data_IF_202724859073
#
_entry.id   IF_202724859073
#
_cell.length_a   1.000
_cell.length_b   1.000
_cell.length_c   1.000
_cell.angle_alpha   90.00
_cell.angle_beta   90.00
_cell.angle_gamma   90.00
#
_symmetry.space_group_name_H-M   'P 1'
#
loop_
_entity.id
_entity.type
_entity.pdbx_description
1 polymer ?
2 non-polymer ?
3 water ?
#
# COMPACT_ATOMS: atom_id res chain seq x y z
N UNK A 3 -21.17 -27.92 -0.14
CA UNK A 3 -20.28 -29.02 0.35
C UNK A 3 -18.99 -28.46 0.96
N UNK A 4 -19.15 -27.43 1.80
CA UNK A 4 -18.03 -26.66 2.34
C UNK A 4 -17.08 -27.52 3.18
N UNK A 5 -17.64 -28.30 4.10
CA UNK A 5 -16.82 -29.20 4.91
C UNK A 5 -16.02 -30.17 4.04
N UNK A 6 -16.62 -30.64 2.94
CA UNK A 6 -15.89 -31.50 2.04
C UNK A 6 -14.76 -30.76 1.32
N UNK A 7 -15.03 -29.54 0.85
CA UNK A 7 -14.00 -28.75 0.16
C UNK A 7 -12.83 -28.44 1.11
N UNK A 8 -13.15 -28.26 2.40
CA UNK A 8 -12.14 -28.01 3.42
C UNK A 8 -11.08 -29.11 3.50
N UNK A 9 -11.48 -30.36 3.21
CA UNK A 9 -10.53 -31.47 3.26
C UNK A 9 -9.46 -31.32 2.16
N UNK A 10 -9.73 -30.47 1.16
CA UNK A 10 -8.73 -30.17 0.13
C UNK A 10 -7.58 -29.36 0.74
N UNK A 11 -7.91 -28.61 1.79
CA UNK A 11 -7.00 -27.60 2.34
C UNK A 11 -6.01 -28.26 3.29
N UNK A 12 -4.91 -27.58 3.57
CA UNK A 12 -3.87 -28.10 4.47
C UNK A 12 -4.44 -28.33 5.86
N UNK A 13 -3.74 -29.14 6.65
CA UNK A 13 -4.25 -29.53 7.96
C UNK A 13 -4.49 -28.28 8.81
N UNK A 14 -5.69 -28.21 9.38
CA UNK A 14 -6.02 -27.17 10.35
C UNK A 14 -6.26 -25.75 9.83
N UNK A 15 -6.35 -25.59 8.52
CA UNK A 15 -6.75 -24.28 7.95
C UNK A 15 -8.10 -23.82 8.49
N UNK A 16 -8.27 -22.51 8.64
CA UNK A 16 -9.46 -21.94 9.25
C UNK A 16 -10.26 -21.14 8.24
N UNK A 17 -11.48 -21.58 7.95
CA UNK A 17 -12.36 -20.87 7.02
C UNK A 17 -13.55 -20.21 7.71
N UNK A 18 -13.79 -18.95 7.37
CA UNK A 18 -15.02 -18.27 7.75
C UNK A 18 -15.59 -17.76 6.42
N UNK A 19 -16.83 -18.17 6.11
CA UNK A 19 -17.39 -17.94 4.77
C UNK A 19 -18.85 -17.54 4.85
N UNK A 20 -19.23 -16.58 4.02
CA UNK A 20 -20.61 -16.16 3.94
C UNK A 20 -20.94 -15.80 2.49
N UNK A 21 -22.11 -16.26 2.02
CA UNK A 21 -22.59 -15.95 0.67
C UNK A 21 -24.05 -15.55 0.78
N UNK A 22 -24.44 -14.45 0.16
CA UNK A 22 -25.78 -13.90 0.41
C UNK A 22 -26.24 -13.09 -0.79
N UNK A 23 -27.47 -13.34 -1.25
CA UNK A 23 -28.03 -12.60 -2.36
C UNK A 23 -27.97 -11.11 -2.08
N UNK A 24 -27.64 -10.32 -3.12
CA UNK A 24 -27.65 -8.87 -2.98
C UNK A 24 -29.05 -8.41 -2.57
N UNK A 25 -29.11 -7.67 -1.47
CA UNK A 25 -30.36 -7.07 -0.98
C UNK A 25 -31.17 -8.00 -0.10
N UNK A 26 -30.68 -9.23 0.11
CA UNK A 26 -31.34 -10.19 1.00
C UNK A 26 -30.84 -10.07 2.43
N UNK A 27 -31.65 -10.53 3.40
CA UNK A 27 -31.25 -10.43 4.81
C UNK A 27 -30.85 -11.76 5.46
N UNK A 28 -31.00 -12.86 4.74
CA UNK A 28 -30.47 -14.17 5.16
C UNK A 28 -29.47 -14.75 4.15
N UNK A 29 -28.34 -15.29 4.63
CA UNK A 29 -27.33 -15.86 3.74
C UNK A 29 -27.78 -17.18 3.14
N UNK A 30 -27.24 -17.51 1.97
CA UNK A 30 -27.42 -18.80 1.38
C UNK A 30 -26.39 -19.74 1.96
N UNK A 31 -25.15 -19.27 2.11
CA UNK A 31 -24.09 -20.07 2.71
C UNK A 31 -23.54 -19.36 3.92
N UNK A 32 -23.50 -20.06 5.06
CA UNK A 32 -23.02 -19.48 6.30
C UNK A 32 -22.14 -20.48 7.01
N UNK A 33 -20.82 -20.28 6.95
CA UNK A 33 -19.88 -21.17 7.61
C UNK A 33 -18.96 -20.32 8.48
N UNK A 34 -19.22 -20.32 9.78
CA UNK A 34 -18.46 -19.53 10.74
C UNK A 34 -18.48 -18.04 10.38
N UNK A 35 -19.61 -17.55 9.86
CA UNK A 35 -19.65 -16.19 9.28
C UNK A 35 -19.47 -15.11 10.34
N UNK A 36 -19.73 -15.45 11.60
CA UNK A 36 -19.61 -14.50 12.69
C UNK A 36 -18.21 -14.46 13.27
N UNK A 37 -17.35 -15.37 12.85
CA UNK A 37 -16.03 -15.54 13.48
C UNK A 37 -15.08 -14.45 13.00
N UNK A 38 -14.32 -13.84 13.91
CA UNK A 38 -13.32 -12.82 13.52
C UNK A 38 -12.19 -13.42 12.74
N UNK A 39 -11.63 -12.66 11.79
CA UNK A 39 -10.53 -13.15 11.00
C UNK A 39 -9.65 -11.99 10.55
N UNK A 40 -8.45 -12.34 10.13
CA UNK A 40 -7.55 -11.40 9.47
C UNK A 40 -8.11 -11.10 8.06
N UNK A 41 -8.40 -9.83 7.75
CA UNK A 41 -8.95 -9.54 6.41
C UNK A 41 -7.90 -9.42 5.32
N UNK A 42 -6.65 -9.18 5.70
CA UNK A 42 -5.57 -8.88 4.74
C UNK A 42 -6.07 -7.77 3.81
N UNK A 43 -5.71 -7.83 2.53
CA UNK A 43 -6.03 -6.72 1.58
C UNK A 43 -7.52 -6.50 1.28
N UNK A 44 -8.41 -7.39 1.76
CA UNK A 44 -9.84 -7.06 1.60
C UNK A 44 -10.22 -5.84 2.43
N UNK A 45 -9.36 -5.45 3.37
CA UNK A 45 -9.56 -4.23 4.12
C UNK A 45 -9.72 -3.02 3.17
N UNK A 46 -9.08 -3.11 2.01
CA UNK A 46 -9.07 -1.99 1.05
C UNK A 46 -10.49 -1.69 0.56
N UNK A 47 -11.38 -2.68 0.65
CA UNK A 47 -12.79 -2.46 0.25
C UNK A 47 -13.40 -1.44 1.19
N UNK A 48 -13.17 -1.63 2.49
CA UNK A 48 -13.61 -0.65 3.47
C UNK A 48 -12.95 0.73 3.28
N UNK A 49 -11.65 0.73 3.05
CA UNK A 49 -10.87 1.98 2.86
C UNK A 49 -11.47 2.76 1.68
N UNK A 50 -11.72 2.08 0.57
CA UNK A 50 -12.25 2.72 -0.63
C UNK A 50 -13.63 3.32 -0.37
N UNK A 51 -14.50 2.59 0.33
CA UNK A 51 -15.85 3.10 0.61
C UNK A 51 -15.79 4.32 1.50
N UNK A 52 -15.03 4.25 2.61
CA UNK A 52 -14.92 5.38 3.51
C UNK A 52 -14.28 6.60 2.83
N UNK A 53 -13.29 6.34 1.98
CA UNK A 53 -12.62 7.38 1.16
C UNK A 53 -13.60 8.11 0.23
N UNK A 54 -14.41 7.35 -0.50
CA UNK A 54 -15.38 7.99 -1.41
C UNK A 54 -16.39 8.83 -0.65
N UNK A 55 -16.86 8.30 0.48
CA UNK A 55 -17.80 9.03 1.31
C UNK A 55 -17.16 10.28 1.91
N UNK A 56 -15.96 10.17 2.49
CA UNK A 56 -15.34 11.32 3.18
C UNK A 56 -14.74 12.36 2.24
N UNK A 57 -13.99 11.90 1.25
CA UNK A 57 -13.16 12.75 0.42
C UNK A 57 -13.84 13.01 -0.91
N UNK A 58 -14.65 12.05 -1.36
CA UNK A 58 -15.29 12.13 -2.69
C UNK A 58 -14.42 11.71 -3.86
N UNK A 59 -15.04 11.33 -4.98
CA UNK A 59 -14.32 10.79 -6.15
C UNK A 59 -13.39 11.79 -6.83
N UNK A 60 -13.60 13.07 -6.57
CA UNK A 60 -12.82 14.14 -7.21
C UNK A 60 -11.72 14.72 -6.33
N UNK A 61 -11.56 14.21 -5.12
CA UNK A 61 -10.41 14.58 -4.28
C UNK A 61 -9.08 14.36 -5.01
N UNK A 62 -8.12 15.28 -4.85
CA UNK A 62 -6.78 15.05 -5.37
C UNK A 62 -5.77 15.32 -4.28
N UNK A 63 -4.71 14.50 -4.23
CA UNK A 63 -3.64 14.79 -3.30
C UNK A 63 -2.92 16.00 -3.91
N UNK A 64 -2.31 16.82 -3.08
CA UNK A 64 -1.55 17.94 -3.60
C UNK A 64 -0.22 18.20 -2.90
N UNK A 65 0.72 18.69 -3.69
CA UNK A 65 2.05 19.07 -3.22
C UNK A 65 2.27 20.50 -3.71
N UNK A 66 2.85 21.37 -2.87
CA UNK A 66 3.17 22.74 -3.32
C UNK A 66 4.59 23.18 -2.95
N UNK A 67 5.08 24.18 -3.69
CA UNK A 67 6.20 25.03 -3.26
C UNK A 67 5.58 26.37 -2.88
N UNK A 68 5.93 26.88 -1.72
CA UNK A 68 5.31 28.09 -1.17
C UNK A 68 6.41 29.02 -0.76
N UNK A 69 6.19 30.32 -0.94
CA UNK A 69 7.21 31.24 -0.46
C UNK A 69 6.65 32.01 0.68
N UNK A 70 7.51 32.22 1.66
CA UNK A 70 7.22 33.03 2.80
C UNK A 70 8.31 34.12 2.81
N UNK A 71 7.95 35.32 2.34
CA UNK A 71 8.85 36.47 2.21
C UNK A 71 8.79 37.18 0.86
N UNK A 72 9.44 38.35 0.76
CA UNK A 72 9.46 39.11 -0.50
C UNK A 72 10.61 38.68 -1.40
N UNK A 73 10.41 38.81 -2.72
CA UNK A 73 11.43 38.50 -3.71
C UNK A 73 12.01 39.81 -4.24
N UNK A 74 13.28 40.05 -3.94
CA UNK A 74 13.96 41.29 -4.37
C UNK A 74 15.14 40.98 -5.27
N UNK A 75 15.06 41.46 -6.51
CA UNK A 75 16.05 41.16 -7.56
C UNK A 75 16.40 39.68 -7.63
N UNK A 76 15.36 38.85 -7.60
CA UNK A 76 15.49 37.41 -7.81
C UNK A 76 15.83 36.63 -6.55
N UNK A 77 15.98 37.33 -5.44
CA UNK A 77 16.34 36.73 -4.17
C UNK A 77 15.11 36.69 -3.29
N UNK A 78 14.71 35.48 -2.89
CA UNK A 78 13.65 35.33 -1.89
C UNK A 78 14.23 35.64 -0.52
N UNK A 79 13.70 36.68 0.13
CA UNK A 79 14.13 37.05 1.47
C UNK A 79 13.22 36.35 2.47
N UNK A 80 13.56 35.09 2.75
CA UNK A 80 12.67 34.23 3.50
C UNK A 80 12.85 32.78 3.10
N UNK A 81 11.90 31.95 3.51
CA UNK A 81 12.05 30.51 3.34
C UNK A 81 11.30 29.99 2.14
N UNK A 82 11.86 28.93 1.55
CA UNK A 82 11.10 28.14 0.57
C UNK A 82 10.50 26.96 1.34
N UNK A 83 9.19 26.75 1.21
CA UNK A 83 8.49 25.63 1.84
C UNK A 83 8.03 24.65 0.78
N UNK A 84 8.42 23.40 0.91
CA UNK A 84 7.89 22.37 0.06
C UNK A 84 6.88 21.60 0.89
N UNK A 85 5.60 21.79 0.60
CA UNK A 85 4.55 21.22 1.45
C UNK A 85 4.09 19.92 0.82
N UNK A 86 4.42 18.81 1.45
CA UNK A 86 4.02 17.51 0.94
C UNK A 86 2.63 17.15 1.45
N UNK A 87 1.96 16.27 0.71
CA UNK A 87 0.55 16.01 0.98
C UNK A 87 0.20 14.54 0.86
N UNK A 88 1.21 13.66 1.02
CA UNK A 88 1.01 12.21 1.01
C UNK A 88 0.56 11.71 -0.35
N UNK A 89 0.84 12.46 -1.42
CA UNK A 89 0.51 11.96 -2.75
C UNK A 89 1.36 10.69 -3.05
N UNK A 90 0.72 9.54 -3.17
CA UNK A 90 1.45 8.27 -3.44
C UNK A 90 2.00 8.16 -4.87
N UNK A 91 1.58 9.07 -5.76
CA UNK A 91 2.02 9.05 -7.15
C UNK A 91 3.03 10.12 -7.51
N UNK A 92 3.47 10.91 -6.53
CA UNK A 92 4.47 11.93 -6.85
C UNK A 92 5.77 11.32 -7.36
N UNK A 93 6.36 12.01 -8.34
CA UNK A 93 7.57 11.54 -8.98
C UNK A 93 8.67 12.58 -8.96
N UNK A 94 9.91 12.12 -9.15
CA UNK A 94 11.07 13.03 -9.25
C UNK A 94 10.79 14.14 -10.26
N UNK A 95 10.23 13.75 -11.41
CA UNK A 95 9.88 14.73 -12.45
C UNK A 95 8.97 15.82 -11.95
N UNK A 96 8.05 15.46 -11.07
CA UNK A 96 7.17 16.46 -10.51
C UNK A 96 7.95 17.49 -9.68
N UNK A 97 8.95 17.03 -8.93
CA UNK A 97 9.77 17.93 -8.14
C UNK A 97 10.54 18.85 -9.10
N UNK A 98 11.09 18.23 -10.14
CA UNK A 98 11.89 18.96 -11.15
C UNK A 98 11.02 20.02 -11.83
N UNK A 99 9.79 19.65 -12.16
CA UNK A 99 8.85 20.62 -12.77
C UNK A 99 8.45 21.78 -11.86
N UNK A 100 8.19 21.50 -10.59
CA UNK A 100 7.82 22.54 -9.63
C UNK A 100 8.99 23.53 -9.44
N UNK A 101 10.22 23.01 -9.36
CA UNK A 101 11.42 23.87 -9.27
C UNK A 101 11.56 24.74 -10.53
N UNK A 102 11.30 24.14 -11.70
CA UNK A 102 11.36 24.90 -12.98
C UNK A 102 10.37 26.05 -12.95
N UNK A 103 9.20 25.79 -12.38
CA UNK A 103 8.19 26.82 -12.22
C UNK A 103 8.63 27.92 -11.24
N UNK A 104 9.27 27.49 -10.15
CA UNK A 104 9.81 28.43 -9.18
C UNK A 104 10.84 29.34 -9.84
N UNK A 105 11.75 28.75 -10.62
CA UNK A 105 12.78 29.52 -11.32
C UNK A 105 12.11 30.53 -12.26
N UNK A 106 11.18 30.03 -13.08
CA UNK A 106 10.47 30.87 -14.06
C UNK A 106 9.72 32.02 -13.41
N UNK A 107 9.26 31.83 -12.17
CA UNK A 107 8.54 32.86 -11.43
C UNK A 107 9.44 34.04 -11.00
N UNK A 108 10.75 33.89 -11.16
CA UNK A 108 11.72 34.93 -10.80
C UNK A 108 12.62 34.68 -9.60
N UNK A 109 12.56 33.49 -9.01
CA UNK A 109 13.40 33.17 -7.85
C UNK A 109 14.69 32.47 -8.30
N UNK A 110 15.83 33.11 -8.05
CA UNK A 110 17.13 32.54 -8.42
C UNK A 110 17.93 32.15 -7.21
N UNK A 111 17.50 32.62 -6.04
CA UNK A 111 18.28 32.52 -4.83
C UNK A 111 17.36 32.61 -3.64
N UNK A 112 17.60 31.80 -2.61
CA UNK A 112 16.80 31.83 -1.40
C UNK A 112 17.68 32.30 -0.24
N UNK A 113 17.30 33.42 0.36
CA UNK A 113 18.02 33.95 1.50
C UNK A 113 17.27 33.50 2.73
N UNK A 114 17.53 32.26 3.12
CA UNK A 114 16.70 31.59 4.11
C UNK A 114 16.86 30.09 3.98
N UNK A 115 15.92 29.37 4.61
CA UNK A 115 15.99 27.89 4.66
C UNK A 115 15.06 27.25 3.65
N UNK A 116 15.27 25.94 3.43
CA UNK A 116 14.37 25.15 2.57
C UNK A 116 13.67 24.19 3.51
N UNK A 117 12.35 24.35 3.64
CA UNK A 117 11.58 23.57 4.62
C UNK A 117 10.82 22.43 3.95
N UNK A 118 10.98 21.23 4.50
CA UNK A 118 10.29 20.04 4.01
C UNK A 118 9.12 19.87 4.97
N UNK A 119 7.95 20.26 4.52
CA UNK A 119 6.78 20.33 5.38
C UNK A 119 5.94 19.05 5.26
N UNK A 120 5.82 18.33 6.38
CA UNK A 120 5.03 17.10 6.44
C UNK A 120 3.91 17.20 7.47
N UNK A 121 3.55 18.43 7.83
CA UNK A 121 2.55 18.72 8.88
C UNK A 121 1.15 18.14 8.58
N UNK A 122 0.87 17.77 7.34
CA UNK A 122 -0.41 17.15 7.02
C UNK A 122 -0.65 15.89 7.88
N UNK A 123 0.44 15.22 8.25
CA UNK A 123 0.39 14.00 9.06
C UNK A 123 1.21 14.16 10.34
N UNK A 124 0.99 13.27 11.31
CA UNK A 124 1.83 13.25 12.49
C UNK A 124 2.00 11.83 13.01
N UNK A 125 2.89 11.68 14.00
CA UNK A 125 3.22 10.38 14.59
C UNK A 125 3.87 9.48 13.52
N UNK A 126 3.94 8.19 13.79
CA UNK A 126 4.72 7.27 13.00
C UNK A 126 4.12 7.09 11.62
N UNK A 127 4.97 6.87 10.63
CA UNK A 127 4.55 6.53 9.27
C UNK A 127 4.33 5.04 9.05
N UNK A 128 4.26 4.27 10.13
CA UNK A 128 4.08 2.83 10.08
C UNK A 128 2.92 2.49 10.99
N UNK A 129 1.97 1.68 10.49
CA UNK A 129 0.76 1.36 11.26
C UNK A 129 1.08 0.36 12.36
N UNK A 130 0.29 0.35 13.44
CA UNK A 130 0.48 -0.66 14.47
C UNK A 130 0.27 -2.05 13.89
N UNK A 131 1.11 -3.00 14.29
CA UNK A 131 0.92 -4.40 13.86
C UNK A 131 1.59 -4.81 12.56
N UNK A 132 2.32 -3.89 11.92
CA UNK A 132 3.11 -4.26 10.73
C UNK A 132 4.38 -4.95 11.21
N UNK A 133 4.71 -6.10 10.65
CA UNK A 133 5.94 -6.83 11.02
C UNK A 133 7.18 -5.96 10.77
N UNK A 134 8.10 -5.91 11.71
CA UNK A 134 9.34 -5.12 11.52
C UNK A 134 10.11 -5.58 10.26
N UNK A 135 10.09 -6.87 9.97
CA UNK A 135 11.02 -7.44 8.99
C UNK A 135 10.65 -7.09 7.56
N UNK A 136 9.41 -6.67 7.38
CA UNK A 136 8.96 -6.27 6.05
C UNK A 136 9.14 -4.77 5.80
N UNK A 137 9.63 -4.01 6.79
CA UNK A 137 9.63 -2.56 6.64
C UNK A 137 10.59 -2.05 5.55
N UNK A 138 11.58 -2.87 5.22
CA UNK A 138 12.53 -2.50 4.15
C UNK A 138 12.10 -3.00 2.78
N UNK A 139 10.94 -3.67 2.73
CA UNK A 139 10.41 -4.17 1.46
C UNK A 139 9.50 -3.13 0.85
N UNK A 140 9.59 -2.97 -0.47
CA UNK A 140 8.77 -1.93 -1.08
C UNK A 140 7.26 -2.05 -0.88
N UNK A 141 6.75 -3.27 -0.74
CA UNK A 141 5.31 -3.44 -0.53
C UNK A 141 4.83 -2.89 0.79
N UNK A 142 5.78 -2.65 1.70
CA UNK A 142 5.47 -2.13 3.03
C UNK A 142 6.20 -0.81 3.29
N UNK A 143 6.62 -0.12 2.24
CA UNK A 143 7.31 1.15 2.43
C UNK A 143 6.43 2.09 3.28
N UNK A 144 7.01 2.66 4.35
CA UNK A 144 6.27 3.58 5.20
C UNK A 144 5.57 4.66 4.36
N UNK A 145 4.23 4.69 4.36
CA UNK A 145 3.48 5.65 3.50
C UNK A 145 3.42 7.03 4.11
N UNK A 146 4.56 7.72 4.02
CA UNK A 146 4.78 9.02 4.68
C UNK A 146 4.11 10.16 3.95
N UNK A 147 4.13 11.36 4.54
CA UNK A 147 3.60 12.55 3.81
C UNK A 147 4.48 12.86 2.61
N UNK A 148 5.77 12.58 2.77
CA UNK A 148 6.75 12.84 1.70
C UNK A 148 7.09 11.58 0.96
N UNK A 149 6.47 11.40 -0.20
CA UNK A 149 6.73 10.27 -1.07
C UNK A 149 7.24 10.75 -2.45
N UNK A 150 8.29 10.10 -2.94
CA UNK A 150 8.74 10.36 -4.31
C UNK A 150 9.09 9.02 -4.93
N UNK A 151 8.49 8.71 -6.07
CA UNK A 151 8.77 7.46 -6.78
C UNK A 151 8.54 6.28 -5.82
N UNK A 152 7.41 6.38 -5.11
CA UNK A 152 6.91 5.35 -4.18
C UNK A 152 7.85 5.03 -3.00
N UNK A 153 8.82 5.89 -2.77
CA UNK A 153 9.81 5.65 -1.69
C UNK A 153 10.43 4.27 -1.77
N UNK A 154 10.69 3.83 -3.00
CA UNK A 154 11.30 2.55 -3.29
C UNK A 154 12.48 2.83 -4.23
N UNK A 155 13.60 2.15 -3.99
CA UNK A 155 14.77 2.32 -4.84
C UNK A 155 15.42 0.97 -5.09
N UNK A 156 16.16 0.85 -6.18
CA UNK A 156 16.78 -0.42 -6.49
C UNK A 156 18.30 -0.34 -6.49
N UNK A 157 18.90 -1.51 -6.32
CA UNK A 157 20.31 -1.70 -6.08
C UNK A 157 20.71 -3.00 -6.79
N UNK A 158 21.98 -3.09 -7.17
CA UNK A 158 22.54 -4.33 -7.72
C UNK A 158 23.67 -4.82 -6.83
N UNK A 159 23.59 -6.07 -6.41
CA UNK A 159 24.61 -6.66 -5.58
C UNK A 159 25.46 -7.66 -6.37
N UNK A 160 26.75 -7.37 -6.47
CA UNK A 160 27.69 -8.20 -7.23
C UNK A 160 28.53 -9.03 -6.29
N UNK A 161 28.64 -10.33 -6.57
CA UNK A 161 29.61 -11.15 -5.83
C UNK A 161 31.05 -10.72 -6.21
N UNK A 162 31.97 -10.87 -5.27
CA UNK A 162 33.41 -10.68 -5.54
C UNK A 162 33.93 -11.79 -6.46
N UNK A 163 34.88 -11.48 -7.33
CA UNK A 163 35.52 -12.50 -8.17
C UNK A 163 36.25 -13.54 -7.31
N UNK A 164 36.86 -13.05 -6.24
CA UNK A 164 37.60 -13.86 -5.29
C UNK A 164 36.68 -14.19 -4.09
N UNK A 165 36.36 -15.47 -3.90
CA UNK A 165 35.61 -15.89 -2.72
C UNK A 165 36.29 -15.34 -1.46
N UNK A 166 35.50 -14.92 -0.49
CA UNK A 166 36.07 -14.33 0.73
C UNK A 166 36.09 -12.81 0.72
N UNK A 167 36.21 -12.22 -0.47
CA UNK A 167 36.16 -10.76 -0.61
C UNK A 167 34.73 -10.24 -0.50
N UNK A 168 34.61 -8.95 -0.22
CA UNK A 168 33.29 -8.32 -0.03
C UNK A 168 32.51 -8.23 -1.35
N UNK A 169 31.24 -8.62 -1.32
CA UNK A 169 30.33 -8.33 -2.41
C UNK A 169 30.16 -6.80 -2.48
N UNK A 170 29.95 -6.27 -3.67
CA UNK A 170 29.85 -4.82 -3.81
C UNK A 170 28.51 -4.38 -4.41
N UNK A 171 28.11 -3.17 -4.07
CA UNK A 171 26.78 -2.66 -4.42
C UNK A 171 26.86 -1.57 -5.47
N UNK A 172 26.07 -1.71 -6.53
CA UNK A 172 25.84 -0.61 -7.47
C UNK A 172 24.48 0.00 -7.24
N UNK A 173 24.45 1.33 -7.15
CA UNK A 173 23.18 2.07 -7.05
C UNK A 173 23.25 3.32 -7.93
N UNK A 174 22.16 3.63 -8.64
CA UNK A 174 22.10 4.85 -9.43
C UNK A 174 22.38 6.10 -8.59
N UNK A 175 23.12 7.05 -9.19
CA UNK A 175 23.66 8.20 -8.50
C UNK A 175 22.58 9.15 -8.01
N UNK A 176 21.43 9.16 -8.65
CA UNK A 176 20.42 10.14 -8.26
C UNK A 176 19.66 9.76 -6.99
N UNK A 177 19.72 8.48 -6.58
CA UNK A 177 19.02 8.06 -5.35
C UNK A 177 19.78 8.58 -4.15
N UNK A 178 19.17 9.46 -3.36
CA UNK A 178 19.83 9.93 -2.15
C UNK A 178 19.72 8.90 -1.01
N UNK A 179 20.47 7.81 -1.16
CA UNK A 179 20.61 6.80 -0.14
C UNK A 179 22.11 6.54 0.04
N UNK A 180 22.48 5.92 1.15
CA UNK A 180 23.88 5.56 1.38
C UNK A 180 24.00 4.07 1.63
N UNK A 181 24.67 3.35 0.73
CA UNK A 181 24.77 1.89 0.83
C UNK A 181 26.14 1.48 1.32
N UNK A 182 26.15 0.47 2.20
CA UNK A 182 27.39 -0.14 2.71
C UNK A 182 27.28 -1.65 2.56
N UNK A 183 28.37 -2.29 2.19
CA UNK A 183 28.39 -3.75 2.09
C UNK A 183 29.35 -4.36 3.10
N UNK A 184 28.82 -5.23 3.97
CA UNK A 184 29.64 -6.09 4.80
C UNK A 184 29.35 -7.55 4.40
N UNK A 185 29.05 -7.76 3.11
CA UNK A 185 28.63 -9.06 2.58
C UNK A 185 29.86 -9.82 2.13
N UNK A 186 30.11 -10.97 2.76
CA UNK A 186 31.21 -11.86 2.39
C UNK A 186 30.79 -12.73 1.21
N UNK A 187 31.64 -12.84 0.20
CA UNK A 187 31.33 -13.69 -0.95
C UNK A 187 31.73 -15.14 -0.65
N UNK A 188 30.81 -16.07 -0.91
CA UNK A 188 31.08 -17.49 -0.71
C UNK A 188 31.29 -18.22 -2.04
N UNK A 189 32.14 -19.27 -2.00
CA UNK A 189 32.19 -20.27 -3.07
C UNK A 189 30.80 -20.82 -3.48
N UNK A 190 30.67 -21.17 -4.76
CA UNK A 190 29.43 -21.67 -5.39
C UNK A 190 28.56 -22.66 -4.59
N UNK A 191 29.19 -23.64 -3.95
CA UNK A 191 28.43 -24.68 -3.22
C UNK A 191 28.80 -24.80 -1.74
N UNK A 192 28.95 -23.66 -1.08
CA UNK A 192 29.39 -23.61 0.32
C UNK A 192 28.37 -24.26 1.26
N UNK A 193 28.86 -24.84 2.37
CA UNK A 193 28.00 -25.36 3.44
C UNK A 193 27.58 -24.19 4.33
N UNK A 194 28.49 -23.22 4.48
CA UNK A 194 28.21 -21.95 5.16
C UNK A 194 27.03 -21.23 4.51
N UNK A 195 26.72 -21.62 3.28
CA UNK A 195 25.56 -21.06 2.59
C UNK A 195 24.23 -21.44 3.23
N UNK A 196 24.21 -22.52 4.02
CA UNK A 196 22.96 -23.02 4.61
C UNK A 196 22.31 -22.03 5.58
N UNK A 197 23.07 -21.61 6.60
CA UNK A 197 22.52 -20.74 7.64
C UNK A 197 23.12 -19.31 7.73
N UNK A 198 23.91 -18.92 6.74
CA UNK A 198 24.37 -17.54 6.67
C UNK A 198 23.36 -16.75 5.86
N UNK A 199 22.70 -15.80 6.52
CA UNK A 199 21.67 -15.03 5.86
C UNK A 199 22.29 -13.87 5.08
N UNK A 200 21.55 -13.38 4.10
CA UNK A 200 21.85 -12.10 3.47
C UNK A 200 20.79 -11.12 3.93
N UNK A 201 21.22 -10.09 4.65
CA UNK A 201 20.29 -9.18 5.32
C UNK A 201 20.47 -7.73 4.93
N UNK A 202 19.40 -6.96 5.09
CA UNK A 202 19.46 -5.51 4.97
C UNK A 202 19.19 -4.91 6.34
N UNK A 203 20.03 -3.96 6.73
CA UNK A 203 19.92 -3.28 8.02
C UNK A 203 19.83 -1.77 7.77
N UNK A 204 18.65 -1.18 7.98
CA UNK A 204 18.49 0.25 7.76
C UNK A 204 19.03 1.05 8.91
N UNK A 205 19.61 2.20 8.56
CA UNK A 205 20.09 3.17 9.53
C UNK A 205 19.43 4.52 9.29
N UNK A 206 19.83 5.49 10.10
CA UNK A 206 19.27 6.84 9.99
C UNK A 206 19.68 7.47 8.67
N UNK A 207 18.92 8.48 8.26
CA UNK A 207 19.20 9.23 7.04
C UNK A 207 19.38 8.35 5.80
N UNK A 208 18.53 7.33 5.71
CA UNK A 208 18.48 6.49 4.54
C UNK A 208 19.80 5.82 4.22
N UNK A 209 20.50 5.43 5.28
CA UNK A 209 21.65 4.53 5.17
C UNK A 209 21.17 3.10 5.20
N UNK A 210 21.78 2.22 4.41
CA UNK A 210 21.44 0.80 4.44
C UNK A 210 22.73 0.02 4.39
N UNK A 211 22.85 -0.96 5.27
CA UNK A 211 24.02 -1.84 5.27
C UNK A 211 23.55 -3.24 4.94
N UNK A 212 24.18 -3.86 3.96
CA UNK A 212 23.91 -5.24 3.61
C UNK A 212 24.93 -6.11 4.36
N UNK A 213 24.45 -7.19 4.96
CA UNK A 213 25.33 -8.02 5.81
C UNK A 213 25.12 -9.48 5.48
N UNK A 214 26.05 -10.31 5.93
CA UNK A 214 25.90 -11.74 5.75
C UNK A 214 26.74 -12.28 4.62
N UNK A 215 26.16 -13.22 3.88
CA UNK A 215 26.85 -13.97 2.82
C UNK A 215 26.11 -13.99 1.50
N UNK A 216 26.87 -14.03 0.41
CA UNK A 216 26.31 -14.17 -0.93
C UNK A 216 27.15 -15.20 -1.71
N UNK A 217 26.53 -16.30 -2.13
CA UNK A 217 27.22 -17.29 -2.97
C UNK A 217 27.57 -16.68 -4.31
N UNK A 218 28.74 -17.03 -4.85
CA UNK A 218 29.17 -16.49 -6.15
C UNK A 218 28.13 -16.71 -7.24
N UNK A 219 27.88 -15.65 -8.01
CA UNK A 219 26.92 -15.70 -9.09
C UNK A 219 27.53 -14.97 -10.29
N UNK A 220 27.03 -15.30 -11.49
CA UNK A 220 27.55 -14.74 -12.72
C UNK A 220 26.87 -13.41 -13.04
N UNK A 221 25.62 -13.28 -12.58
CA UNK A 221 24.83 -12.06 -12.74
C UNK A 221 24.62 -11.39 -11.39
N UNK A 222 24.64 -10.05 -11.32
CA UNK A 222 24.34 -9.34 -10.07
C UNK A 222 22.92 -9.59 -9.58
N UNK A 223 22.74 -9.62 -8.26
CA UNK A 223 21.44 -9.84 -7.64
C UNK A 223 20.72 -8.49 -7.56
N UNK A 224 19.57 -8.37 -8.21
CA UNK A 224 18.77 -7.15 -8.10
C UNK A 224 18.00 -7.14 -6.79
N UNK A 225 18.05 -6.01 -6.10
CA UNK A 225 17.33 -5.84 -4.84
C UNK A 225 16.58 -4.52 -4.88
N UNK A 226 15.43 -4.47 -4.22
CA UNK A 226 14.72 -3.21 -4.11
C UNK A 226 14.36 -3.02 -2.66
N UNK A 227 14.58 -1.80 -2.18
CA UNK A 227 14.30 -1.45 -0.77
C UNK A 227 13.42 -0.24 -0.61
N UNK A 228 12.77 -0.20 0.56
CA UNK A 228 11.92 0.91 0.97
C UNK A 228 12.71 1.98 1.74
N UNK A 229 12.49 3.21 1.31
CA UNK A 229 13.01 4.38 2.04
C UNK A 229 12.31 4.48 3.39
N UNK A 230 13.11 4.59 4.45
CA UNK A 230 12.62 4.73 5.80
C UNK A 230 12.35 6.17 6.23
N UNK A 231 13.09 7.14 5.67
CA UNK A 231 12.92 8.52 6.05
C UNK A 231 12.51 9.34 4.81
N UNK A 232 11.23 9.29 4.46
CA UNK A 232 10.69 10.06 3.30
C UNK A 232 11.05 11.54 3.27
N UNK A 233 10.97 12.20 4.42
CA UNK A 233 11.23 13.64 4.47
C UNK A 233 12.66 13.96 4.04
N UNK A 234 13.61 13.18 4.52
CA UNK A 234 15.03 13.40 4.18
C UNK A 234 15.27 13.10 2.72
N UNK A 235 14.61 12.05 2.24
CA UNK A 235 14.80 11.56 0.88
C UNK A 235 14.26 12.62 -0.10
N UNK A 236 13.04 13.09 0.17
CA UNK A 236 12.43 14.13 -0.68
C UNK A 236 13.21 15.44 -0.60
N UNK A 237 13.67 15.77 0.62
CA UNK A 237 14.53 16.94 0.78
C UNK A 237 15.78 16.88 -0.10
N UNK A 238 16.44 15.72 -0.10
CA UNK A 238 17.64 15.53 -0.93
C UNK A 238 17.30 15.67 -2.42
N UNK A 239 16.17 15.10 -2.84
CA UNK A 239 15.77 15.25 -4.26
C UNK A 239 15.50 16.70 -4.58
N UNK A 240 14.82 17.39 -3.70
CA UNK A 240 14.53 18.81 -3.89
C UNK A 240 15.84 19.62 -3.98
N UNK A 241 16.79 19.33 -3.09
CA UNK A 241 18.09 20.02 -3.06
C UNK A 241 18.81 19.83 -4.40
N UNK A 242 18.83 18.59 -4.89
CA UNK A 242 19.48 18.30 -6.16
C UNK A 242 18.84 19.08 -7.31
N UNK A 243 17.50 19.08 -7.37
CA UNK A 243 16.79 19.76 -8.46
C UNK A 243 16.97 21.29 -8.35
N UNK A 244 17.02 21.82 -7.14
CA UNK A 244 17.27 23.26 -7.00
C UNK A 244 18.63 23.61 -7.57
N UNK A 245 19.65 22.83 -7.20
CA UNK A 245 21.01 23.07 -7.66
C UNK A 245 21.11 22.93 -9.19
N UNK A 246 20.41 21.94 -9.76
CA UNK A 246 20.45 21.76 -11.21
C UNK A 246 19.84 22.95 -11.96
N UNK A 247 18.81 23.55 -11.36
CA UNK A 247 18.12 24.70 -11.92
C UNK A 247 18.85 26.02 -11.63
N UNK A 248 19.97 25.94 -10.93
CA UNK A 248 20.82 27.10 -10.57
C UNK A 248 20.30 27.98 -9.45
N UNK A 249 19.39 27.45 -8.65
CA UNK A 249 18.86 28.20 -7.50
C UNK A 249 19.75 27.92 -6.31
N UNK A 250 20.32 28.95 -5.71
CA UNK A 250 21.17 28.76 -4.53
C UNK A 250 20.38 29.15 -3.28
N UNK A 251 20.88 28.72 -2.11
CA UNK A 251 20.27 29.12 -0.85
C UNK A 251 21.34 29.19 0.25
N UNK A 252 21.09 30.03 1.24
CA UNK A 252 22.05 30.31 2.31
C UNK A 252 21.82 29.48 3.56
N UNK A 253 20.58 29.03 3.75
CA UNK A 253 20.21 28.29 4.96
C UNK A 253 20.48 26.82 4.83
N UNK A 254 19.66 26.00 5.49
CA UNK A 254 19.77 24.56 5.34
C UNK A 254 18.39 23.94 5.09
N UNK A 255 18.39 22.66 4.78
CA UNK A 255 17.15 21.89 4.70
C UNK A 255 16.72 21.53 6.12
N UNK A 256 15.50 21.93 6.47
CA UNK A 256 14.93 21.61 7.78
C UNK A 256 13.57 20.96 7.60
N UNK A 257 13.19 20.12 8.58
CA UNK A 257 11.84 19.50 8.63
C UNK A 257 10.88 20.50 9.27
N UNK A 258 9.68 20.63 8.73
CA UNK A 258 8.63 21.43 9.36
C UNK A 258 7.46 20.45 9.64
N UNK A 259 7.27 20.11 10.91
CA UNK A 259 6.26 19.11 11.28
C UNK A 259 5.00 19.72 11.88
N UNK A 260 5.06 20.99 12.30
CA UNK A 260 3.90 21.59 12.99
C UNK A 260 2.99 22.35 12.03
N UNK A 261 1.70 22.34 12.30
CA UNK A 261 0.73 22.99 11.42
C UNK A 261 1.04 24.48 11.37
N UNK A 262 0.84 25.06 10.19
CA UNK A 262 1.23 26.44 9.92
C UNK A 262 0.41 26.99 8.75
N UNK A 263 0.25 28.31 8.72
CA UNK A 263 -0.44 28.96 7.62
C UNK A 263 0.42 28.89 6.37
N UNK A 264 -0.19 28.51 5.25
CA UNK A 264 0.53 28.39 3.99
C UNK A 264 1.05 29.72 3.49
N UNK A 265 2.20 29.68 2.81
CA UNK A 265 2.71 30.83 2.11
C UNK A 265 1.97 30.97 0.80
N UNK A 266 2.51 31.80 -0.09
CA UNK A 266 1.99 31.93 -1.43
C UNK A 266 2.45 30.72 -2.24
N UNK A 267 1.50 30.05 -2.89
CA UNK A 267 1.79 28.89 -3.71
C UNK A 267 2.36 29.36 -5.03
N UNK A 268 3.59 28.96 -5.30
CA UNK A 268 4.31 29.35 -6.50
C UNK A 268 4.37 28.17 -7.49
N UNK A 269 4.21 26.96 -6.97
CA UNK A 269 4.18 25.78 -7.84
C UNK A 269 3.35 24.73 -7.13
N UNK A 270 2.70 23.88 -7.92
CA UNK A 270 1.86 22.80 -7.37
C UNK A 270 1.77 21.60 -8.30
N UNK A 271 1.43 20.47 -7.70
CA UNK A 271 1.13 19.27 -8.45
C UNK A 271 0.00 18.61 -7.73
N UNK A 272 -1.06 18.27 -8.46
CA UNK A 272 -2.16 17.48 -7.92
C UNK A 272 -2.21 16.10 -8.56
N UNK A 273 -2.56 15.08 -7.76
CA UNK A 273 -2.69 13.73 -8.32
C UNK A 273 -3.89 13.62 -9.26
N UNK A 274 -4.01 12.47 -9.90
CA UNK A 274 -5.26 12.07 -10.55
C UNK A 274 -6.40 12.07 -9.52
N UNK A 275 -7.65 12.12 -9.99
CA UNK A 275 -8.78 12.11 -9.08
C UNK A 275 -8.81 10.84 -8.22
N UNK A 276 -9.36 10.98 -7.03
CA UNK A 276 -9.41 9.86 -6.06
C UNK A 276 -10.07 8.60 -6.63
N UNK A 277 -11.15 8.74 -7.40
CA UNK A 277 -11.79 7.54 -7.97
C UNK A 277 -10.80 6.76 -8.84
N UNK A 278 -9.97 7.47 -9.62
CA UNK A 278 -8.96 6.85 -10.46
C UNK A 278 -7.93 6.11 -9.62
N UNK A 279 -7.49 6.76 -8.55
CA UNK A 279 -6.49 6.17 -7.65
C UNK A 279 -7.05 4.98 -6.89
N UNK A 280 -8.28 5.09 -6.39
CA UNK A 280 -8.94 3.91 -5.77
C UNK A 280 -9.10 2.73 -6.73
N UNK A 281 -9.33 3.04 -8.02
CA UNK A 281 -9.39 2.00 -9.03
C UNK A 281 -8.07 1.27 -9.13
N UNK A 282 -6.97 2.00 -9.29
CA UNK A 282 -5.66 1.35 -9.28
C UNK A 282 -5.50 0.51 -7.97
N UNK A 283 -5.85 1.13 -6.84
CA UNK A 283 -5.70 0.50 -5.53
C UNK A 283 -6.45 -0.85 -5.44
N UNK A 284 -7.68 -0.86 -5.90
CA UNK A 284 -8.50 -2.08 -5.85
C UNK A 284 -8.12 -3.10 -6.91
N UNK A 285 -7.73 -2.64 -8.10
CA UNK A 285 -7.34 -3.58 -9.14
C UNK A 285 -6.05 -4.29 -8.81
N UNK A 286 -5.05 -3.55 -8.28
CA UNK A 286 -3.70 -4.05 -8.13
C UNK A 286 -3.36 -4.36 -6.69
N UNK A 287 -4.21 -3.91 -5.78
CA UNK A 287 -4.00 -4.03 -4.31
C UNK A 287 -2.82 -3.16 -3.86
N UNK A 288 -2.91 -1.86 -4.13
CA UNK A 288 -1.80 -0.95 -3.92
C UNK A 288 -1.80 -0.52 -2.49
N UNK A 289 -0.86 -1.06 -1.72
CA UNK A 289 -0.83 -0.76 -0.28
C UNK A 289 -0.59 0.70 0.04
N UNK A 290 0.24 1.34 -0.79
CA UNK A 290 0.66 2.73 -0.54
C UNK A 290 -0.52 3.67 -0.79
N UNK A 291 -1.28 3.42 -1.86
CA UNK A 291 -2.46 4.26 -2.08
C UNK A 291 -3.45 4.04 -0.94
N UNK A 292 -3.63 2.77 -0.54
CA UNK A 292 -4.59 2.45 0.51
C UNK A 292 -4.22 3.20 1.78
N UNK A 293 -2.93 3.20 2.14
CA UNK A 293 -2.52 3.76 3.43
C UNK A 293 -2.36 5.28 3.49
N UNK A 294 -2.01 5.88 2.34
CA UNK A 294 -2.05 7.35 2.28
C UNK A 294 -3.47 7.87 2.32
N UNK A 295 -4.37 7.19 1.60
CA UNK A 295 -5.79 7.51 1.70
C UNK A 295 -6.29 7.37 3.12
N UNK A 296 -5.90 6.27 3.80
CA UNK A 296 -6.41 6.00 5.14
C UNK A 296 -6.06 7.15 6.11
N UNK A 297 -4.81 7.60 6.14
CA UNK A 297 -4.51 8.68 7.08
C UNK A 297 -5.10 10.03 6.60
N UNK A 298 -5.30 10.17 5.29
CA UNK A 298 -6.00 11.36 4.77
C UNK A 298 -7.45 11.42 5.22
N UNK A 299 -8.11 10.27 5.30
CA UNK A 299 -9.49 10.23 5.76
C UNK A 299 -9.61 10.84 7.17
N UNK A 300 -8.74 10.45 8.09
CA UNK A 300 -8.78 10.97 9.46
C UNK A 300 -8.46 12.47 9.54
N UNK A 301 -7.48 12.89 8.75
CA UNK A 301 -7.11 14.31 8.69
C UNK A 301 -8.33 15.15 8.26
N UNK A 302 -8.99 14.70 7.19
CA UNK A 302 -10.16 15.38 6.64
C UNK A 302 -11.38 15.33 7.57
N UNK A 303 -11.58 14.23 8.29
CA UNK A 303 -12.80 14.17 9.11
C UNK A 303 -12.68 14.96 10.40
N UNK A 304 -11.48 14.95 10.99
CA UNK A 304 -11.28 15.55 12.30
C UNK A 304 -10.48 16.86 12.30
N UNK A 305 -10.03 17.30 11.12
CA UNK A 305 -9.20 18.51 10.98
C UNK A 305 -8.01 18.53 11.98
N UNK A 306 -7.25 17.44 11.94
CA UNK A 306 -6.04 17.25 12.76
C UNK A 306 -5.00 16.66 11.82
N UNK A 307 -3.70 16.79 12.13
CA UNK A 307 -2.70 16.04 11.34
C UNK A 307 -3.11 14.56 11.33
N UNK A 308 -3.04 13.93 10.16
CA UNK A 308 -3.49 12.56 10.04
C UNK A 308 -2.61 11.56 10.78
N UNK A 309 -3.24 10.67 11.53
CA UNK A 309 -2.51 9.58 12.23
C UNK A 309 -3.26 8.27 11.98
N UNK A 310 -2.62 7.16 12.35
CA UNK A 310 -3.29 5.87 12.21
C UNK A 310 -4.53 5.80 13.08
N UNK A 311 -4.46 6.32 14.31
CA UNK A 311 -5.62 6.26 15.22
C UNK A 311 -6.79 7.11 14.70
N UNK A 312 -6.46 8.28 14.19
CA UNK A 312 -7.51 9.17 13.66
C UNK A 312 -8.18 8.52 12.44
N UNK A 313 -7.37 7.87 11.61
CA UNK A 313 -7.91 7.13 10.47
C UNK A 313 -8.85 6.02 10.89
N UNK A 314 -8.42 5.22 11.87
CA UNK A 314 -9.27 4.14 12.41
C UNK A 314 -10.59 4.64 12.97
N UNK A 315 -10.52 5.71 13.76
CA UNK A 315 -11.71 6.32 14.34
C UNK A 315 -12.64 6.83 13.24
N UNK A 316 -12.05 7.49 12.25
CA UNK A 316 -12.82 8.10 11.16
C UNK A 316 -13.54 7.02 10.34
N UNK A 317 -12.82 5.96 9.98
CA UNK A 317 -13.43 4.93 9.14
C UNK A 317 -14.62 4.29 9.88
N UNK A 318 -14.41 3.96 11.15
CA UNK A 318 -15.52 3.45 11.99
C UNK A 318 -16.73 4.39 11.98
N UNK A 319 -16.48 5.68 12.17
CA UNK A 319 -17.54 6.68 12.23
C UNK A 319 -18.27 6.77 10.90
N UNK A 320 -17.50 6.83 9.81
CA UNK A 320 -18.07 6.95 8.47
C UNK A 320 -18.98 5.76 8.19
N UNK A 321 -18.48 4.55 8.48
CA UNK A 321 -19.29 3.36 8.18
C UNK A 321 -20.61 3.36 8.95
N UNK A 322 -20.58 3.83 10.19
CA UNK A 322 -21.74 3.76 11.06
C UNK A 322 -22.72 4.84 10.67
N UNK A 323 -22.21 6.05 10.51
CA UNK A 323 -23.02 7.25 10.34
C UNK A 323 -23.47 7.50 8.89
N UNK A 324 -22.62 7.20 7.92
CA UNK A 324 -23.00 7.37 6.52
C UNK A 324 -23.46 6.08 5.82
N UNK A 325 -22.96 4.92 6.27
CA UNK A 325 -23.32 3.68 5.59
C UNK A 325 -24.22 2.77 6.42
N UNK A 326 -24.49 3.17 7.65
CA UNK A 326 -25.39 2.43 8.53
C UNK A 326 -24.82 1.11 9.04
N UNK A 327 -23.50 0.97 8.99
CA UNK A 327 -22.84 -0.25 9.42
C UNK A 327 -22.10 -0.01 10.73
N UNK A 328 -22.59 -0.65 11.79
CA UNK A 328 -21.90 -0.69 13.08
C UNK A 328 -20.93 -1.86 13.05
N UNK A 329 -19.63 -1.59 12.99
CA UNK A 329 -18.66 -2.67 12.88
C UNK A 329 -18.40 -3.32 14.25
N UNK A 330 -19.03 -2.83 15.31
CA UNK A 330 -18.94 -3.50 16.62
C UNK A 330 -17.51 -3.63 17.15
N UNK A 331 -17.11 -4.87 17.46
CA UNK A 331 -15.76 -5.16 18.01
C UNK A 331 -14.67 -5.31 16.95
N UNK A 332 -15.00 -5.00 15.71
CA UNK A 332 -14.03 -5.02 14.61
C UNK A 332 -12.86 -4.13 14.98
N UNK A 333 -11.67 -4.57 14.59
CA UNK A 333 -10.47 -3.74 14.75
C UNK A 333 -10.00 -3.32 13.36
N UNK A 334 -9.93 -2.01 13.15
CA UNK A 334 -9.32 -1.44 11.97
C UNK A 334 -8.03 -0.79 12.39
N UNK A 335 -6.92 -1.29 11.84
CA UNK A 335 -5.58 -0.75 12.15
C UNK A 335 -4.92 0.02 11.00
N UNK A 336 -5.34 -0.24 9.78
CA UNK A 336 -4.78 0.49 8.64
C UNK A 336 -5.73 0.46 7.45
N UNK A 337 -5.28 1.01 6.33
CA UNK A 337 -6.08 1.05 5.11
C UNK A 337 -5.83 -0.11 4.17
N UNK A 338 -4.59 -0.64 4.16
CA UNK A 338 -4.14 -1.64 3.20
C UNK A 338 -4.55 -3.07 3.56
N UNK A 339 -4.74 -3.31 4.87
CA UNK A 339 -4.94 -4.65 5.42
C UNK A 339 -3.64 -5.39 5.75
N UNK A 340 -2.49 -4.71 5.66
CA UNK A 340 -1.21 -5.37 6.01
C UNK A 340 -1.13 -5.73 7.48
N UNK A 341 -1.74 -4.92 8.33
CA UNK A 341 -1.55 -5.09 9.77
C UNK A 341 -2.16 -6.39 10.28
N UNK A 342 -1.41 -7.10 11.12
CA UNK A 342 -1.97 -8.31 11.74
C UNK A 342 -2.88 -7.97 12.91
N UNK A 343 -3.04 -6.69 13.19
CA UNK A 343 -4.01 -6.19 14.18
C UNK A 343 -5.44 -6.07 13.62
N UNK A 344 -5.58 -5.98 12.30
CA UNK A 344 -6.93 -5.93 11.70
C UNK A 344 -7.69 -7.20 12.05
N UNK A 345 -8.99 -7.07 12.32
CA UNK A 345 -9.80 -8.21 12.77
C UNK A 345 -11.22 -7.89 12.47
N UNK A 346 -11.87 -8.73 11.67
CA UNK A 346 -13.26 -8.48 11.23
C UNK A 346 -13.89 -9.79 10.80
N UNK A 347 -15.19 -9.92 11.09
CA UNK A 347 -15.95 -11.11 10.72
C UNK A 347 -16.54 -11.00 9.31
N UNK A 348 -16.63 -12.10 8.56
CA UNK A 348 -17.33 -12.06 7.26
C UNK A 348 -18.69 -11.34 7.34
N UNK A 349 -19.47 -11.58 8.40
CA UNK A 349 -20.78 -10.94 8.52
C UNK A 349 -20.68 -9.43 8.54
N UNK A 350 -19.60 -8.89 9.11
CA UNK A 350 -19.38 -7.46 9.08
C UNK A 350 -18.97 -6.95 7.69
N UNK A 351 -17.97 -7.60 7.07
CA UNK A 351 -17.61 -7.25 5.73
C UNK A 351 -18.85 -7.40 4.82
N UNK A 352 -19.71 -8.38 5.10
CA UNK A 352 -20.92 -8.58 4.28
C UNK A 352 -21.80 -7.33 4.30
N UNK A 353 -21.95 -6.70 5.47
CA UNK A 353 -22.74 -5.46 5.55
C UNK A 353 -22.21 -4.37 4.63
N UNK A 354 -20.89 -4.27 4.60
CA UNK A 354 -20.19 -3.33 3.74
C UNK A 354 -20.44 -3.64 2.28
N UNK A 355 -20.26 -4.90 1.89
CA UNK A 355 -20.56 -5.30 0.50
C UNK A 355 -22.02 -5.05 0.09
N UNK A 356 -22.95 -5.32 1.01
CA UNK A 356 -24.36 -5.09 0.69
C UNK A 356 -24.63 -3.59 0.50
N UNK A 357 -24.02 -2.76 1.32
CA UNK A 357 -24.13 -1.32 1.14
C UNK A 357 -23.60 -0.89 -0.22
N UNK A 358 -22.42 -1.37 -0.57
CA UNK A 358 -21.81 -1.02 -1.85
C UNK A 358 -22.73 -1.42 -3.02
N UNK A 359 -23.23 -2.66 -3.00
CA UNK A 359 -24.10 -3.12 -4.08
C UNK A 359 -25.35 -2.24 -4.16
N UNK A 360 -25.94 -1.91 -3.02
CA UNK A 360 -27.17 -1.08 -2.99
C UNK A 360 -26.93 0.31 -3.58
N UNK A 361 -25.73 0.84 -3.37
CA UNK A 361 -25.39 2.20 -3.79
C UNK A 361 -24.44 2.21 -4.97
N UNK A 362 -24.34 1.09 -5.67
CA UNK A 362 -23.29 1.01 -6.70
C UNK A 362 -23.48 2.03 -7.84
N UNK A 363 -24.73 2.33 -8.17
CA UNK A 363 -24.96 3.30 -9.24
C UNK A 363 -24.48 4.71 -8.85
N UNK A 364 -24.45 4.97 -7.55
CA UNK A 364 -23.91 6.23 -6.98
C UNK A 364 -22.38 6.25 -6.93
N UNK A 365 -21.82 5.13 -6.46
CA UNK A 365 -20.40 5.02 -6.13
C UNK A 365 -19.50 4.65 -7.30
N UNK A 366 -20.08 3.93 -8.28
CA UNK A 366 -19.33 3.27 -9.37
C UNK A 366 -18.17 2.51 -8.75
N UNK A 367 -18.52 1.61 -7.87
CA UNK A 367 -17.54 0.89 -7.08
C UNK A 367 -17.18 -0.48 -7.67
N UNK A 368 -18.19 -1.30 -8.01
CA UNK A 368 -17.93 -2.67 -8.44
C UNK A 368 -17.07 -2.74 -9.69
N UNK A 369 -17.19 -1.74 -10.58
CA UNK A 369 -16.31 -1.66 -11.75
C UNK A 369 -14.83 -1.52 -11.40
N UNK A 370 -14.52 -1.11 -10.17
CA UNK A 370 -13.11 -0.90 -9.76
C UNK A 370 -12.50 -2.21 -9.25
N UNK A 371 -13.34 -3.16 -8.85
CA UNK A 371 -12.82 -4.45 -8.39
C UNK A 371 -12.28 -5.31 -9.54
N UNK A 372 -11.25 -6.10 -9.29
CA UNK A 372 -10.75 -7.01 -10.33
C UNK A 372 -11.88 -7.89 -10.84
N UNK A 373 -11.91 -8.06 -12.16
CA UNK A 373 -12.87 -8.95 -12.82
C UNK A 373 -12.18 -10.25 -13.19
N UNK A 374 -12.66 -11.37 -12.64
CA UNK A 374 -12.01 -12.68 -12.81
C UNK A 374 -11.80 -13.00 -14.28
N UNK A 375 -10.56 -13.35 -14.64
CA UNK A 375 -10.28 -13.70 -16.03
C UNK A 375 -9.96 -12.50 -16.92
N UNK A 376 -10.04 -11.29 -16.37
CA UNK A 376 -9.83 -10.05 -17.16
C UNK A 376 -8.73 -9.13 -16.66
N UNK A 377 -8.81 -8.72 -15.40
CA UNK A 377 -7.88 -7.68 -14.94
C UNK A 377 -7.58 -7.74 -13.47
N UNK A 378 -6.62 -6.90 -13.07
CA UNK A 378 -6.23 -6.83 -11.68
C UNK A 378 -5.77 -8.16 -11.14
N UNK A 379 -5.88 -8.30 -9.82
CA UNK A 379 -5.41 -9.50 -9.12
C UNK A 379 -6.12 -10.80 -9.51
N UNK A 380 -7.24 -10.71 -10.22
CA UNK A 380 -8.01 -11.91 -10.60
C UNK A 380 -7.87 -12.28 -12.07
N UNK A 381 -6.97 -11.59 -12.77
CA UNK A 381 -6.80 -11.83 -14.18
C UNK A 381 -6.50 -13.30 -14.41
N UNK A 382 -5.68 -13.86 -13.51
CA UNK A 382 -5.17 -15.23 -13.61
C UNK A 382 -5.48 -16.07 -12.36
N UNK A 383 -6.67 -15.93 -11.77
CA UNK A 383 -7.00 -16.74 -10.58
C UNK A 383 -7.42 -18.14 -10.97
N UNK A 384 -6.52 -19.11 -10.81
CA UNK A 384 -6.76 -20.47 -11.33
C UNK A 384 -8.04 -21.11 -10.79
N UNK A 385 -8.31 -20.97 -9.49
CA UNK A 385 -9.51 -21.53 -8.91
C UNK A 385 -10.79 -21.02 -9.55
N UNK A 386 -10.83 -19.74 -9.83
CA UNK A 386 -12.03 -19.12 -10.41
C UNK A 386 -12.16 -19.49 -11.88
N UNK A 387 -11.02 -19.56 -12.57
CA UNK A 387 -11.05 -19.98 -13.96
C UNK A 387 -11.62 -21.40 -14.07
N UNK A 388 -11.07 -22.30 -13.27
CA UNK A 388 -11.47 -23.72 -13.30
C UNK A 388 -12.91 -23.89 -12.78
N UNK A 389 -13.38 -22.96 -11.95
CA UNK A 389 -14.76 -22.96 -11.53
C UNK A 389 -15.75 -22.57 -12.65
N UNK A 390 -15.24 -22.02 -13.75
CA UNK A 390 -16.06 -21.53 -14.85
C UNK A 390 -16.66 -20.15 -14.62
N UNK A 391 -16.04 -19.36 -13.75
CA UNK A 391 -16.66 -18.09 -13.34
C UNK A 391 -15.93 -16.84 -13.83
N UNK A 392 -14.99 -17.00 -14.75
CA UNK A 392 -14.41 -15.82 -15.38
C UNK A 392 -15.48 -14.91 -15.96
N UNK A 393 -15.33 -13.60 -15.76
CA UNK A 393 -16.32 -12.61 -16.19
C UNK A 393 -17.55 -12.53 -15.30
N UNK A 394 -17.63 -13.39 -14.29
CA UNK A 394 -18.79 -13.45 -13.39
C UNK A 394 -18.45 -13.16 -11.92
N UNK A 395 -17.19 -12.94 -11.63
CA UNK A 395 -16.77 -12.56 -10.27
C UNK A 395 -16.00 -11.23 -10.29
N UNK A 396 -16.49 -10.26 -9.50
CA UNK A 396 -15.77 -9.01 -9.23
C UNK A 396 -15.43 -9.01 -7.75
N UNK A 397 -14.15 -9.14 -7.41
CA UNK A 397 -13.81 -9.37 -6.01
C UNK A 397 -12.42 -8.90 -5.68
N UNK A 398 -12.26 -8.55 -4.40
CA UNK A 398 -10.95 -8.10 -3.87
C UNK A 398 -10.24 -9.28 -3.21
N UNK A 399 -8.99 -9.50 -3.58
CA UNK A 399 -8.18 -10.56 -2.97
C UNK A 399 -7.51 -10.00 -1.71
N UNK A 400 -7.05 -10.90 -0.85
CA UNK A 400 -6.22 -10.47 0.27
C UNK A 400 -5.29 -11.65 0.55
N UNK A 401 -3.99 -11.40 0.64
CA UNK A 401 -3.01 -12.48 0.85
C UNK A 401 -1.91 -12.01 1.77
N UNK A 402 -1.64 -12.82 2.79
CA UNK A 402 -0.48 -12.66 3.64
C UNK A 402 0.02 -14.10 3.84
N UNK A 403 1.23 -14.25 4.40
CA UNK A 403 1.69 -15.59 4.78
C UNK A 403 0.53 -16.26 5.54
N UNK A 404 0.00 -17.34 4.96
CA UNK A 404 -1.02 -18.15 5.62
C UNK A 404 -2.45 -17.61 5.58
N UNK A 405 -2.66 -16.54 4.81
CA UNK A 405 -4.01 -15.96 4.67
C UNK A 405 -4.35 -15.81 3.19
N UNK A 406 -5.48 -16.39 2.76
CA UNK A 406 -5.93 -16.34 1.34
C UNK A 406 -7.41 -16.00 1.25
N UNK A 407 -7.70 -14.71 1.17
CA UNK A 407 -9.07 -14.23 1.26
C UNK A 407 -9.61 -13.75 -0.10
N UNK A 408 -10.93 -13.75 -0.22
CA UNK A 408 -11.61 -13.10 -1.33
C UNK A 408 -12.89 -12.46 -0.81
N UNK A 409 -13.26 -11.28 -1.31
CA UNK A 409 -14.49 -10.60 -0.85
C UNK A 409 -15.05 -9.81 -2.03
N UNK A 410 -16.32 -10.04 -2.36
CA UNK A 410 -16.89 -9.29 -3.47
C UNK A 410 -18.21 -9.87 -3.94
N UNK A 411 -18.34 -9.95 -5.26
CA UNK A 411 -19.65 -10.26 -5.90
C UNK A 411 -19.51 -11.32 -6.96
N UNK A 412 -20.54 -12.17 -7.05
CA UNK A 412 -20.60 -13.19 -8.09
C UNK A 412 -21.99 -13.14 -8.70
N UNK A 413 -22.03 -13.20 -10.03
CA UNK A 413 -23.29 -13.39 -10.76
C UNK A 413 -23.37 -14.88 -11.07
N UNK A 414 -24.44 -15.51 -10.63
CA UNK A 414 -24.54 -16.98 -10.70
C UNK A 414 -25.29 -17.42 -11.97
N UNK A 415 -25.41 -18.73 -12.15
CA UNK A 415 -26.05 -19.34 -13.34
C UNK A 415 -27.43 -18.77 -13.56
N UNK A 416 -28.20 -18.58 -12.49
CA UNK A 416 -29.54 -18.01 -12.61
C UNK A 416 -29.54 -16.52 -12.92
N UNK A 417 -28.37 -15.87 -12.81
CA UNK A 417 -28.34 -14.42 -12.97
C UNK A 417 -28.44 -13.67 -11.64
N UNK A 418 -28.67 -14.38 -10.53
CA UNK A 418 -28.73 -13.76 -9.20
C UNK A 418 -27.33 -13.19 -8.86
N UNK A 419 -27.26 -11.93 -8.44
CA UNK A 419 -25.97 -11.40 -7.93
C UNK A 419 -25.89 -11.70 -6.44
N UNK A 420 -24.78 -12.30 -6.04
CA UNK A 420 -24.58 -12.65 -4.64
C UNK A 420 -23.31 -11.93 -4.17
N UNK A 421 -23.31 -11.47 -2.92
CA UNK A 421 -22.08 -10.95 -2.30
C UNK A 421 -21.49 -12.12 -1.52
N UNK A 422 -20.16 -12.16 -1.42
CA UNK A 422 -19.53 -13.24 -0.68
C UNK A 422 -18.25 -12.76 0.01
N UNK A 423 -17.90 -13.45 1.10
CA UNK A 423 -16.67 -13.19 1.83
C UNK A 423 -16.08 -14.54 2.19
N UNK A 424 -14.87 -14.79 1.70
CA UNK A 424 -14.10 -15.99 2.00
C UNK A 424 -12.87 -15.56 2.79
N UNK A 425 -12.85 -15.93 4.08
CA UNK A 425 -11.71 -15.60 4.93
C UNK A 425 -11.02 -16.89 5.33
N UNK A 426 -9.90 -17.17 4.68
CA UNK A 426 -9.16 -18.43 4.91
C UNK A 426 -7.80 -18.09 5.52
N UNK A 427 -7.55 -18.57 6.74
CA UNK A 427 -6.29 -18.23 7.43
C UNK A 427 -5.77 -19.49 8.10
N UNK A 428 -4.64 -19.36 8.78
CA UNK A 428 -4.01 -20.53 9.38
C UNK A 428 -3.61 -21.58 8.35
N UNK A 429 -3.38 -21.13 7.11
CA UNK A 429 -3.00 -21.99 5.98
C UNK A 429 -1.50 -22.17 6.00
N UNK A 430 -1.06 -23.42 6.09
CA UNK A 430 0.37 -23.74 6.09
C UNK A 430 0.58 -25.14 5.57
N UNK A 431 1.63 -25.34 4.79
CA UNK A 431 1.90 -26.66 4.26
C UNK A 431 3.19 -27.21 4.86
N UNK A 432 3.29 -28.54 4.88
CA UNK A 432 4.48 -29.27 5.33
C UNK A 432 5.70 -28.68 4.65
N UNK A 433 6.77 -28.42 5.41
CA UNK A 433 7.98 -27.77 4.88
C UNK A 433 8.47 -28.31 3.54
N UNK A 434 8.22 -29.60 3.27
CA UNK A 434 8.61 -30.22 2.01
C UNK A 434 7.49 -30.18 0.95
N UNK A 435 6.71 -29.09 0.95
CA UNK A 435 5.64 -28.89 -0.02
C UNK A 435 5.47 -27.43 -0.39
N UNK A 436 6.50 -26.62 -0.11
CA UNK A 436 6.44 -25.15 -0.21
C UNK A 436 6.06 -24.53 -1.57
N UNK A 437 6.89 -24.68 -2.61
CA UNK A 437 6.57 -24.09 -3.91
C UNK A 437 5.49 -24.87 -4.69
N UNK A 438 4.56 -25.43 -3.91
CA UNK A 438 3.38 -26.13 -4.42
C UNK A 438 2.22 -25.79 -3.50
N UNK A 439 2.54 -25.01 -2.47
CA UNK A 439 1.62 -24.62 -1.40
C UNK A 439 0.26 -24.07 -1.86
N UNK A 440 0.19 -23.61 -3.11
CA UNK A 440 -1.03 -23.00 -3.61
C UNK A 440 -1.99 -23.95 -4.33
N UNK A 441 -1.60 -25.21 -4.55
CA UNK A 441 -2.53 -26.17 -5.19
C UNK A 441 -3.77 -26.51 -4.34
N UNK A 442 -3.63 -26.70 -3.02
CA UNK A 442 -4.81 -26.90 -2.17
C UNK A 442 -5.77 -25.71 -2.22
N UNK A 443 -5.25 -24.49 -2.29
CA UNK A 443 -6.10 -23.30 -2.42
C UNK A 443 -6.88 -23.32 -3.72
N UNK A 444 -6.17 -23.56 -4.82
CA UNK A 444 -6.77 -23.66 -6.15
C UNK A 444 -7.89 -24.70 -6.19
N UNK A 445 -7.63 -25.88 -5.63
CA UNK A 445 -8.61 -26.96 -5.60
C UNK A 445 -9.85 -26.57 -4.82
N UNK A 446 -9.64 -25.93 -3.68
CA UNK A 446 -10.72 -25.41 -2.83
C UNK A 446 -11.62 -24.43 -3.60
N UNK A 447 -11.00 -23.43 -4.20
CA UNK A 447 -11.76 -22.39 -4.90
C UNK A 447 -12.46 -22.90 -6.15
N UNK A 448 -11.81 -23.80 -6.91
CA UNK A 448 -12.46 -24.38 -8.09
C UNK A 448 -13.78 -25.02 -7.71
N UNK A 449 -13.77 -25.75 -6.60
CA UNK A 449 -14.96 -26.48 -6.18
C UNK A 449 -15.99 -25.54 -5.58
N UNK A 450 -15.55 -24.65 -4.67
CA UNK A 450 -16.46 -23.76 -3.98
C UNK A 450 -17.24 -22.88 -4.97
N UNK A 451 -16.52 -22.19 -5.87
CA UNK A 451 -17.16 -21.21 -6.73
C UNK A 451 -17.98 -21.85 -7.85
N UNK A 452 -17.58 -23.03 -8.31
CA UNK A 452 -18.44 -23.81 -9.22
C UNK A 452 -19.76 -24.14 -8.53
N UNK A 453 -19.65 -24.65 -7.31
CA UNK A 453 -20.82 -24.91 -6.47
C UNK A 453 -21.73 -23.66 -6.39
N UNK A 454 -21.17 -22.54 -5.93
CA UNK A 454 -21.98 -21.33 -5.77
C UNK A 454 -22.62 -20.92 -7.11
N UNK A 455 -21.83 -20.94 -8.18
CA UNK A 455 -22.32 -20.50 -9.48
C UNK A 455 -23.43 -21.43 -9.99
N UNK A 456 -23.15 -22.73 -9.99
CA UNK A 456 -24.08 -23.72 -10.54
C UNK A 456 -25.40 -23.79 -9.75
N UNK A 457 -25.33 -23.66 -8.42
CA UNK A 457 -26.48 -23.94 -7.55
C UNK A 457 -27.32 -22.75 -7.07
N UNK A 458 -27.14 -21.59 -7.69
CA UNK A 458 -27.84 -20.38 -7.27
C UNK A 458 -28.29 -19.52 -8.45
#
# INVERSE_FOLDING_TARGET
MANVDEYITQLPAGANLALMVQKVGASAPAIDYHSQQMALPASTQKVITALAALIQLGPDFRFTTTLETKGNVENGVLKGDLVARFGADPTLKRQDIRNMVATLKKSGVNQIDGNVLIDTSIFASHDKAPGWPWNDMTQCFSAPPAAAIVDRNCFSVSLYSAPKPGDMAFIRVASYYPVTMFSQVRTLPRGSAEAQYCELDVVPGDLNRFTLTGCLPQRSEPLPLAFAVQDGASYAGAILKYELKQAGITWSGTLLRQTQVNEPGTVVASKQSAPLHDLLKIMLKKSDNMIADTVFRMIGHARFNVPGTWRAGSDAVRQILRQQAGVDIGNTIIADGSGLSRHNLIAPATMMQVLQYIAQHDNELNFISMLPLAGYDGSLQYRAGLHQAGVDGKVSAKTGSLQGVYNLAGFITTASGQRMAFVQYLSGYAVEPADQRNRRIPLVRFESRLYKDIYQNN
#
